data_IF_794770147294
#
_entry.id   IF_794770147294
#
_cell.length_a   1.000
_cell.length_b   1.000
_cell.length_c   1.000
_cell.angle_alpha   90.00
_cell.angle_beta   90.00
_cell.angle_gamma   90.00
#
_symmetry.space_group_name_H-M   'P 1'
#
loop_
_entity.id
_entity.type
_entity.pdbx_description
1 polymer ?
#
# COMPACT_ATOMS: atom_id res chain seq x y z
N UNK A 1 11.69 -5.64 8.15
CA UNK A 1 10.72 -6.79 7.49
C UNK A 1 9.27 -6.50 7.90
N UNK A 2 8.10 -5.68 7.51
CA UNK A 2 7.03 -6.33 7.82
C UNK A 2 5.99 -6.90 6.72
N UNK A 3 6.18 -8.24 7.07
CA UNK A 3 4.94 -9.10 7.19
C UNK A 3 3.58 -9.10 7.99
N UNK A 4 2.62 -8.17 7.63
CA UNK A 4 1.72 -8.52 8.68
C UNK A 4 1.34 -9.86 8.69
N UNK A 5 1.60 -10.33 10.33
CA UNK A 5 1.57 -11.63 10.59
C UNK A 5 0.42 -12.27 10.17
N UNK A 6 0.94 -12.91 9.03
CA UNK A 6 -0.11 -13.84 8.24
C UNK A 6 0.50 -15.10 8.24
N UNK A 7 0.32 -16.01 9.16
CA UNK A 7 0.51 -17.40 8.99
C UNK A 7 0.67 -18.21 7.36
N UNK A 8 1.77 -18.88 7.24
CA UNK A 8 2.06 -19.48 5.91
C UNK A 8 1.07 -19.85 5.14
N UNK A 9 -0.02 -20.11 5.46
CA UNK A 9 -1.72 -20.32 5.28
C UNK A 9 -2.82 -19.48 4.26
N UNK A 10 -2.29 -18.49 5.19
CA UNK A 10 -3.04 -17.20 5.34
C UNK A 10 -3.11 -16.47 3.80
N UNK A 11 -2.17 -16.37 3.35
CA UNK A 11 -1.24 -15.78 2.25
C UNK A 11 -1.88 -16.45 1.40
N UNK A 12 -1.99 -17.57 0.98
CA UNK A 12 -2.54 -18.48 -0.30
C UNK A 12 -3.76 -18.41 -0.30
N UNK A 13 -4.60 -18.48 1.05
CA UNK A 13 -6.34 -17.95 0.82
C UNK A 13 -6.04 -16.58 0.52
N UNK A 14 -5.67 -15.41 0.45
CA UNK A 14 -6.00 -14.33 0.10
C UNK A 14 -5.19 -13.71 -1.48
N UNK A 15 -4.95 -15.05 -1.83
CA UNK A 15 -4.11 -14.84 -3.54
C UNK A 15 -5.78 -15.23 -4.00
N UNK A 16 -6.48 -15.86 -4.23
CA UNK A 16 -7.52 -16.21 -4.48
C UNK A 16 -8.72 -16.06 -4.36
N UNK A 17 -8.74 -14.65 -3.32
CA UNK A 17 -10.06 -14.20 -2.93
C UNK A 17 -10.55 -13.19 -3.82
N UNK A 18 -12.00 -13.32 -4.39
CA UNK A 18 -12.55 -12.38 -5.50
C UNK A 18 -13.29 -11.45 -4.85
N UNK A 19 -13.38 -10.37 -5.07
CA UNK A 19 -14.53 -9.35 -4.54
C UNK A 19 -15.56 -9.33 -5.42
N UNK A 20 -16.67 -8.88 -4.57
CA UNK A 20 -17.65 -8.91 -5.71
C UNK A 20 -18.25 -7.24 -5.67
N UNK A 21 -18.62 -6.29 -6.47
CA UNK A 21 -19.61 -5.50 -6.32
C UNK A 21 -20.95 -5.51 -7.30
N UNK A 22 -21.97 -5.03 -7.27
CA UNK A 22 -23.30 -4.94 -7.89
C UNK A 22 -23.14 -5.61 -8.80
N UNK A 23 -22.05 -5.34 -9.64
CA UNK A 23 -22.38 -5.68 -11.58
C UNK A 23 -21.21 -6.43 -11.73
N UNK A 24 -19.62 -6.70 -10.63
CA UNK A 24 -18.85 -6.35 -11.37
C UNK A 24 -17.86 -7.35 -10.32
N UNK A 25 -17.27 -8.70 -10.63
CA UNK A 25 -16.55 -9.59 -9.72
C UNK A 25 -14.74 -9.01 -10.46
N UNK A 26 -14.15 -9.08 -8.90
CA UNK A 26 -12.77 -8.49 -9.50
C UNK A 26 -11.84 -9.08 -8.96
N UNK A 27 -10.52 -8.89 -8.90
CA UNK A 27 -9.37 -9.10 -8.37
C UNK A 27 -8.31 -8.62 -8.95
N UNK A 28 -8.41 -7.21 -8.79
CA UNK A 28 -7.16 -6.50 -9.12
C UNK A 28 -6.19 -6.24 -8.14
N UNK A 29 -4.78 -6.57 -8.28
CA UNK A 29 -3.74 -6.83 -7.44
C UNK A 29 -2.66 -5.65 -8.17
N UNK A 30 -2.13 -5.05 -7.39
CA UNK A 30 -1.19 -4.59 -7.72
C UNK A 30 0.25 -4.53 -7.38
N UNK A 31 1.43 -4.26 -7.64
CA UNK A 31 2.60 -3.96 -7.23
C UNK A 31 2.73 -3.02 -7.51
N UNK A 32 3.40 -2.24 -6.43
CA UNK A 32 3.87 -0.79 -6.66
C UNK A 32 4.96 -0.45 -5.72
N UNK A 33 5.57 0.13 -6.44
CA UNK A 33 7.16 0.80 -6.48
C UNK A 33 7.05 2.17 -6.17
N UNK A 34 8.18 2.94 -5.29
CA UNK A 34 7.99 4.22 -5.13
C UNK A 34 9.09 4.70 -4.06
N UNK A 35 9.81 5.41 -4.89
CA UNK A 35 11.19 6.60 -3.76
C UNK A 35 10.52 7.66 -3.46
N UNK A 36 10.99 8.15 -1.57
CA UNK A 36 11.17 9.20 -1.74
C UNK A 36 11.88 10.07 -1.89
N UNK A 37 11.38 11.37 -2.38
CA UNK A 37 12.32 12.33 -2.91
C UNK A 37 13.44 12.29 -2.54
N UNK A 38 14.87 12.41 -3.41
CA UNK A 38 16.23 12.39 -2.90
C UNK A 38 16.71 11.79 -2.27
N UNK A 39 15.97 10.34 -1.72
CA UNK A 39 16.50 9.21 -1.80
C UNK A 39 17.30 9.29 -0.19
N UNK A 40 16.84 10.35 0.90
CA UNK A 40 17.38 11.04 2.10
C UNK A 40 17.19 9.72 3.17
N UNK A 41 17.85 8.56 3.25
CA UNK A 41 18.10 7.09 3.99
C UNK A 41 17.65 7.96 5.25
N UNK A 42 18.50 8.66 6.35
CA UNK A 42 18.78 9.66 7.17
C UNK A 42 17.23 9.56 8.22
N UNK A 43 16.45 10.45 7.47
CA UNK A 43 15.04 11.35 7.38
C UNK A 43 13.93 10.07 7.50
N UNK A 44 14.21 9.37 6.00
CA UNK A 44 13.53 8.15 6.36
C UNK A 44 13.13 6.78 7.18
N UNK A 45 14.53 6.50 8.07
CA UNK A 45 14.29 5.88 8.81
C UNK A 45 14.04 5.88 9.86
N UNK A 46 13.63 7.64 10.38
CA UNK A 46 13.61 7.90 11.58
C UNK A 46 11.91 8.34 11.62
N UNK A 47 11.25 8.65 10.50
CA UNK A 47 9.53 8.42 10.15
C UNK A 47 9.33 7.14 9.44
N UNK A 48 10.06 5.67 9.62
CA UNK A 48 9.68 4.98 8.82
C UNK A 48 8.40 4.16 9.68
N UNK A 49 7.97 4.56 10.92
CA UNK A 49 6.95 3.70 11.91
C UNK A 49 5.24 4.56 11.36
N UNK A 50 5.69 5.86 11.46
CA UNK A 50 5.12 6.99 10.65
C UNK A 50 4.14 6.95 9.75
N UNK A 51 5.27 6.97 8.37
CA UNK A 51 4.89 6.45 7.28
C UNK A 51 4.02 5.61 7.25
N UNK A 52 4.54 4.03 7.95
CA UNK A 52 3.45 3.09 7.76
C UNK A 52 2.00 3.05 8.15
N UNK A 53 1.87 3.78 9.23
CA UNK A 53 0.51 4.03 9.75
C UNK A 53 0.05 5.02 8.69
N UNK A 54 0.06 6.23 8.12
CA UNK A 54 -0.32 6.87 7.57
C UNK A 54 -0.63 6.40 6.63
N UNK A 55 0.58 5.43 6.15
CA UNK A 55 -0.38 4.52 4.69
C UNK A 55 -0.94 3.65 4.56
N UNK A 56 -1.05 2.82 6.10
CA UNK A 56 -2.14 2.02 6.42
C UNK A 56 -3.78 2.96 6.23
N UNK A 57 -3.66 4.05 6.96
CA UNK A 57 -4.59 5.03 7.03
C UNK A 57 -5.55 5.28 6.02
N UNK A 58 -4.38 5.96 5.26
CA UNK A 58 -4.29 6.12 3.68
C UNK A 58 -5.48 5.12 2.97
N UNK A 59 -4.50 4.09 2.89
CA UNK A 59 -5.33 2.66 2.10
C UNK A 59 -6.83 2.55 2.21
N UNK A 60 -6.84 2.31 3.92
CA UNK A 60 -8.39 2.23 5.06
C UNK A 60 -9.60 3.59 3.92
N UNK A 61 -8.62 4.54 4.18
CA UNK A 61 -9.83 5.54 3.60
C UNK A 61 -10.31 5.17 2.08
N UNK A 62 -9.93 4.84 1.25
CA UNK A 62 -9.61 4.72 0.60
C UNK A 62 -10.50 2.75 -0.37
N UNK A 63 -10.71 2.37 1.14
CA UNK A 63 -11.26 1.09 0.49
C UNK A 63 -10.31 0.22 -0.01
N UNK A 64 -8.44 0.26 -0.12
CA UNK A 64 -7.67 -0.49 -0.42
C UNK A 64 -7.25 -1.23 0.71
N UNK A 65 -7.04 -2.86 0.16
CA UNK A 65 -6.50 -4.03 0.99
C UNK A 65 -5.15 -4.14 0.89
N UNK A 66 -3.80 -3.86 1.77
CA UNK A 66 -2.79 -4.10 1.71
C UNK A 66 -2.34 -5.50 1.92
N UNK A 67 -2.12 -6.02 0.64
CA UNK A 67 -1.92 -7.73 0.96
C UNK A 67 -0.17 -8.22 1.70
N UNK A 68 1.18 -6.81 1.31
CA UNK A 68 2.33 -7.41 0.89
C UNK A 68 2.89 -5.63 1.60
N UNK A 69 3.33 -5.18 2.48
CA UNK A 69 3.92 -4.06 2.60
C UNK A 69 6.05 -4.08 2.79
N UNK A 70 6.43 -3.79 2.20
CA UNK A 70 8.14 -3.86 2.31
C UNK A 70 8.81 -1.79 2.10
N UNK A 71 8.75 -1.81 3.49
CA UNK A 71 9.31 -0.45 3.61
C UNK A 71 10.84 -0.54 3.93
N UNK A 72 12.15 -0.23 2.77
CA UNK A 72 13.12 -0.28 2.69
C UNK A 72 13.84 1.06 2.56
N UNK A 73 15.21 1.29 3.06
CA UNK A 73 15.73 2.69 3.17
C UNK A 73 16.09 3.65 2.32
N UNK A 74 15.27 3.38 0.96
CA UNK A 74 15.44 3.85 -0.46
C UNK A 74 14.22 3.75 -1.12
N UNK A 75 14.00 3.06 -0.89
CA UNK A 75 12.21 2.63 -1.47
C UNK A 75 11.14 1.82 -0.83
N UNK A 76 10.01 2.06 -1.64
CA UNK A 76 8.03 1.81 -0.78
C UNK A 76 8.14 -0.01 -1.69
N UNK A 77 8.09 -0.77 -1.54
CA UNK A 77 7.57 -2.36 -1.76
C UNK A 77 6.08 -2.38 -1.57
N UNK A 78 4.66 -2.02 -1.95
CA UNK A 78 3.32 -2.82 -1.67
C UNK A 78 2.90 -3.31 -2.35
N UNK A 79 2.42 -4.58 -2.42
CA UNK A 79 0.96 -4.95 -3.12
C UNK A 79 -0.15 -4.94 -2.44
N UNK A 80 -1.16 -4.06 -3.38
CA UNK A 80 -2.32 -3.73 -3.03
C UNK A 80 -3.56 -4.47 -3.88
N UNK A 81 -4.17 -4.65 -3.31
CA UNK A 81 -5.72 -4.83 -4.13
C UNK A 81 -6.19 -3.70 -4.01
N UNK A 82 -6.81 -3.08 -5.35
CA UNK A 82 -7.27 -1.90 -5.50
C UNK A 82 -8.63 -2.06 -6.19
N UNK A 83 -10.21 -1.52 -6.15
CA UNK A 83 -11.08 -1.78 -6.81
C UNK A 83 -11.20 -0.85 -8.29
N UNK A 84 -11.93 -1.60 -9.27
CA UNK A 84 -11.33 -0.73 -9.99
C UNK A 84 -12.27 0.27 -10.50
N UNK A 85 -12.87 1.04 -9.62
CA UNK A 85 -13.33 2.36 -9.60
C UNK A 85 -12.53 3.45 -9.53
N UNK A 86 -11.30 2.91 -9.31
CA UNK A 86 -10.10 3.79 -9.13
C UNK A 86 -9.10 3.70 -9.93
N UNK A 87 -8.91 4.59 -11.25
CA UNK A 87 -7.32 4.58 -11.67
C UNK A 87 -5.79 4.40 -10.63
N UNK A 88 -5.00 3.73 -11.13
CA UNK A 88 -4.17 3.32 -10.49
C UNK A 88 -3.26 4.91 -10.73
N UNK A 89 -3.41 5.36 -11.77
CA UNK A 89 -2.67 6.91 -11.41
C UNK A 89 -3.17 7.79 -10.57
N UNK A 90 -4.34 8.10 -10.18
CA UNK A 90 -5.14 8.78 -9.01
C UNK A 90 -5.10 8.28 -8.13
N UNK A 91 -4.72 6.96 -7.52
CA UNK A 91 -4.24 6.65 -6.26
C UNK A 91 -3.30 6.74 -6.16
N UNK A 92 -2.23 6.75 -6.92
CA UNK A 92 -0.77 6.91 -6.70
C UNK A 92 -0.84 8.61 -6.34
N UNK A 93 -1.51 9.45 -6.92
CA UNK A 93 -1.62 10.68 -6.48
C UNK A 93 -1.87 11.15 -5.36
N UNK A 94 -2.86 10.46 -4.76
CA UNK A 94 -3.64 10.77 -3.49
C UNK A 94 -2.54 10.28 -2.54
N UNK A 95 -2.16 9.06 -2.71
CA UNK A 95 -1.10 8.51 -2.01
C UNK A 95 -0.04 9.17 -1.62
N UNK A 96 0.73 9.58 -2.38
CA UNK A 96 2.27 10.08 -2.74
C UNK A 96 1.59 11.81 -1.91
N UNK A 97 0.50 12.33 -2.54
CA UNK A 97 0.46 13.58 -1.67
C UNK A 97 -0.24 13.76 -0.49
N UNK A 98 -1.08 13.08 0.00
CA UNK A 98 -0.86 12.81 1.31
C UNK A 98 -0.31 12.53 2.16
N UNK A 99 0.63 11.37 1.78
CA UNK A 99 1.83 11.23 2.92
C UNK A 99 2.85 12.63 2.84
N UNK A 100 3.06 12.65 1.80
CA UNK A 100 4.07 14.34 2.13
C UNK A 100 3.51 15.19 2.86
N UNK A 101 2.20 15.35 2.97
CA UNK A 101 1.45 16.55 3.78
C UNK A 101 1.98 15.96 5.47
N UNK A 102 0.93 14.87 5.37
CA UNK A 102 0.89 14.48 6.72
C UNK A 102 2.22 13.85 7.09
N UNK A 103 3.36 13.64 6.50
CA UNK A 103 5.03 13.31 7.64
C UNK A 103 5.21 14.84 7.22
N UNK A 104 4.94 15.97 7.49
CA UNK A 104 5.53 16.92 8.25
C UNK A 104 4.91 17.80 9.20
#
# INVERSE_FOLDING_TARGET
MFKLLSKKGKVILMAHKKHDMAHTKWMCKYHIVFTPKYRRKMIYNQYKESIRDILKTLCGYKGVEILEGHLMPDHIHMLVSIPPKYSISSFMGYLKGKSSADDI
#
